data_IF_304826060229
#
_entry.id   IF_304826060229
#
_cell.length_a   1.000
_cell.length_b   1.000
_cell.length_c   1.000
_cell.angle_alpha   90.00
_cell.angle_beta   90.00
_cell.angle_gamma   90.00
#
_symmetry.space_group_name_H-M   'P 1'
#
loop_
_entity.id
_entity.type
_entity.pdbx_description
1 polymer ?
#
# COMPACT_ATOMS: atom_id res chain seq x y z
N UNK A 1 3.33 -10.80 -17.53
CA UNK A 1 2.88 -11.15 -19.24
C UNK A 1 1.40 -11.19 -19.32
N UNK A 2 0.96 -11.14 -20.57
CA UNK A 2 -0.80 -10.76 -20.61
C UNK A 2 -1.50 -12.11 -20.50
N UNK A 3 -1.08 -13.09 -20.50
CA UNK A 3 -1.88 -14.47 -20.85
C UNK A 3 -1.43 -15.34 -19.86
N UNK A 4 -2.41 -16.42 -19.86
CA UNK A 4 -2.28 -17.63 -18.75
C UNK A 4 -0.59 -18.28 -18.81
N UNK A 5 0.24 -18.07 -17.82
CA UNK A 5 1.62 -18.38 -17.42
C UNK A 5 1.71 -20.02 -18.27
N UNK A 6 2.41 -20.48 -19.33
CA UNK A 6 2.97 -21.65 -19.83
C UNK A 6 4.49 -21.77 -20.08
N UNK A 7 5.07 -22.88 -20.43
CA UNK A 7 6.34 -23.51 -20.15
C UNK A 7 7.40 -22.85 -20.78
N UNK A 8 6.29 -22.31 -22.29
CA UNK A 8 7.49 -22.22 -23.73
C UNK A 8 6.25 -20.90 -23.85
N UNK A 9 5.97 -19.78 -23.26
CA UNK A 9 4.87 -18.60 -23.68
C UNK A 9 5.69 -17.70 -23.10
N UNK A 10 5.14 -16.71 -22.39
CA UNK A 10 5.37 -15.33 -21.92
C UNK A 10 6.01 -14.95 -20.85
N UNK A 11 6.71 -14.33 -20.65
CA UNK A 11 7.86 -14.23 -19.19
C UNK A 11 6.73 -13.53 -18.22
N UNK A 12 6.34 -14.25 -17.08
CA UNK A 12 5.88 -13.91 -15.99
C UNK A 12 6.26 -13.58 -14.60
N UNK A 13 6.23 -12.42 -13.95
CA UNK A 13 6.65 -11.92 -12.79
C UNK A 13 6.42 -12.80 -11.99
N UNK A 14 5.50 -13.53 -11.53
CA UNK A 14 4.98 -14.47 -11.00
C UNK A 14 4.47 -15.52 -11.86
N UNK A 15 5.32 -16.73 -11.34
CA UNK A 15 5.84 -17.80 -11.65
C UNK A 15 5.48 -19.17 -11.01
N UNK A 16 5.68 -19.94 -11.28
CA UNK A 16 5.42 -21.28 -10.62
C UNK A 16 6.70 -21.57 -9.92
N UNK A 17 8.03 -21.42 -10.61
CA UNK A 17 9.18 -21.04 -9.83
C UNK A 17 9.32 -20.27 -8.52
N UNK A 18 8.85 -18.36 -8.68
CA UNK A 18 9.13 -17.98 -7.91
C UNK A 18 7.86 -18.20 -6.90
N UNK A 19 6.54 -18.75 -7.04
CA UNK A 19 6.10 -18.45 -6.08
C UNK A 19 5.99 -19.93 -5.21
N UNK A 20 6.94 -21.24 -5.68
CA UNK A 20 7.10 -22.55 -4.94
C UNK A 20 8.44 -21.86 -4.14
N UNK A 21 9.81 -21.18 -4.60
CA UNK A 21 10.74 -20.98 -3.89
C UNK A 21 10.55 -19.94 -2.38
N UNK A 22 9.50 -18.59 -2.94
CA UNK A 22 8.27 -18.10 -1.50
C UNK A 22 8.00 -18.87 -0.67
N UNK A 23 7.10 -20.05 -1.30
CA UNK A 23 5.89 -20.55 -0.15
C UNK A 23 6.77 -21.80 0.94
N UNK A 24 7.81 -22.22 -0.31
CA UNK A 24 8.89 -23.25 0.39
C UNK A 24 9.86 -22.35 1.78
N UNK A 25 10.30 -21.35 1.30
CA UNK A 25 11.11 -20.51 2.56
C UNK A 25 10.61 -20.31 3.32
N UNK A 26 9.47 -19.68 3.28
CA UNK A 26 8.69 -19.19 4.54
C UNK A 26 7.45 -20.54 5.32
N UNK A 27 7.33 -21.50 4.60
CA UNK A 27 6.99 -22.66 5.21
C UNK A 27 8.27 -23.32 6.10
N UNK A 28 9.11 -23.54 5.91
CA UNK A 28 10.44 -24.08 6.51
C UNK A 28 11.39 -23.04 7.41
N UNK A 29 10.86 -22.00 7.24
CA UNK A 29 11.48 -20.09 7.95
C UNK A 29 13.01 -20.24 7.63
N UNK A 30 13.24 -20.37 6.31
CA UNK A 30 14.30 -20.87 6.15
C UNK A 30 15.39 -19.32 5.42
N UNK A 31 16.11 -18.51 5.88
CA UNK A 31 16.45 -17.50 5.10
C UNK A 31 17.48 -18.04 3.78
N UNK A 32 17.93 -19.43 4.15
CA UNK A 32 18.84 -19.66 2.78
C UNK A 32 17.95 -19.71 1.38
N UNK A 33 16.88 -20.48 1.54
CA UNK A 33 15.49 -19.93 0.47
C UNK A 33 15.08 -19.34 0.74
N UNK A 34 15.10 -18.56 1.40
CA UNK A 34 14.43 -17.10 1.22
C UNK A 34 15.47 -16.16 0.45
N UNK A 35 16.80 -16.38 0.47
CA UNK A 35 17.94 -15.79 -0.38
C UNK A 35 17.82 -15.75 -1.71
N UNK A 36 17.69 -17.31 -2.31
CA UNK A 36 17.58 -18.13 -3.07
C UNK A 36 16.52 -17.57 -4.10
N UNK A 37 15.35 -17.13 -3.62
CA UNK A 37 14.02 -16.27 -4.09
C UNK A 37 13.93 -15.18 -4.56
N UNK A 38 14.80 -14.30 -3.52
CA UNK A 38 15.26 -12.48 -3.92
C UNK A 38 16.25 -12.48 -5.12
N UNK A 39 17.17 -13.67 -5.11
CA UNK A 39 18.30 -13.97 -6.25
C UNK A 39 17.52 -14.19 -7.37
N UNK A 40 16.37 -14.96 -7.47
CA UNK A 40 15.58 -15.56 -8.83
C UNK A 40 14.84 -13.97 -9.28
N UNK A 41 13.78 -13.68 -7.82
CA UNK A 41 13.30 -11.93 -8.25
C UNK A 41 13.97 -11.01 -8.85
N UNK A 42 15.37 -10.74 -8.10
CA UNK A 42 16.44 -9.70 -8.88
C UNK A 42 16.82 -10.39 -10.28
N UNK A 43 17.41 -11.04 -10.58
CA UNK A 43 17.53 -11.60 -11.80
C UNK A 43 16.17 -11.39 -13.14
N UNK A 44 14.82 -11.73 -12.60
CA UNK A 44 13.86 -11.50 -13.35
C UNK A 44 13.44 -10.12 -13.59
N UNK A 45 13.87 -9.23 -12.54
CA UNK A 45 13.48 -7.51 -12.90
C UNK A 45 14.83 -7.40 -13.35
N UNK A 46 16.13 -7.35 -13.76
CA UNK A 46 17.03 -7.45 -14.79
C UNK A 46 16.75 -7.63 -16.11
N UNK A 47 16.12 -8.40 -16.21
CA UNK A 47 15.43 -9.09 -17.34
C UNK A 47 14.18 -8.05 -18.01
N UNK A 48 14.12 -6.85 -18.00
CA UNK A 48 13.19 -5.89 -18.23
C UNK A 48 11.77 -6.36 -18.13
N UNK A 49 11.83 -6.94 -16.87
CA UNK A 49 10.12 -6.91 -16.46
C UNK A 49 9.59 -5.88 -15.25
N UNK A 50 10.90 -4.41 -14.88
CA UNK A 50 10.59 -3.60 -14.12
C UNK A 50 11.56 -2.85 -14.41
N UNK A 51 10.92 -1.53 -14.34
CA UNK A 51 11.92 -0.34 -14.38
C UNK A 51 13.37 -0.11 -13.89
N UNK A 52 13.30 -0.77 -11.99
CA UNK A 52 14.18 -0.76 -11.26
C UNK A 52 15.01 -2.00 -11.77
N UNK A 53 15.26 -2.96 -12.84
CA UNK A 53 15.53 -4.04 -13.02
C UNK A 53 16.52 -3.00 -14.03
N UNK A 54 16.53 -1.76 -14.66
CA UNK A 54 17.15 -1.14 -15.16
C UNK A 54 18.45 -0.39 -15.04
N UNK A 55 18.10 -0.14 -13.23
CA UNK A 55 18.82 0.74 -12.91
C UNK A 55 20.00 -0.31 -11.95
N UNK A 56 21.83 -0.06 -11.62
CA UNK A 56 22.12 -0.34 -10.86
C UNK A 56 22.72 0.53 -9.88
N UNK A 57 23.46 -0.06 -8.82
CA UNK A 57 24.13 0.95 -7.55
C UNK A 57 25.55 1.64 -8.30
N UNK A 58 25.91 2.64 -7.38
CA UNK A 58 27.10 3.50 -7.90
C UNK A 58 27.81 2.92 -7.11
N UNK A 59 29.21 2.46 -7.37
CA UNK A 59 30.08 2.09 -6.36
C UNK A 59 30.16 2.98 -5.82
N UNK A 60 30.17 2.65 -4.21
CA UNK A 60 30.74 3.89 -3.17
C UNK A 60 31.70 3.53 -2.23
N UNK A 61 32.33 4.01 -1.40
CA UNK A 61 32.89 3.64 0.11
C UNK A 61 32.17 2.65 0.86
N UNK A 62 32.42 2.05 1.11
CA UNK A 62 31.42 1.29 2.41
C UNK A 62 31.70 2.28 3.58
N UNK A 63 30.08 2.23 4.62
CA UNK A 63 30.02 2.86 5.85
C UNK A 63 30.89 1.65 6.93
N UNK A 64 31.11 2.13 7.93
CA UNK A 64 30.96 1.04 9.13
C UNK A 64 29.67 0.22 9.71
N UNK A 65 29.57 -0.50 9.63
CA UNK A 65 27.83 -1.29 10.46
C UNK A 65 27.40 -1.05 11.34
N UNK A 66 27.94 -0.10 12.36
CA UNK A 66 27.33 0.78 13.30
C UNK A 66 26.76 2.18 13.03
N UNK A 67 27.23 2.86 11.71
CA UNK A 67 26.46 3.84 10.94
C UNK A 67 25.31 3.04 9.74
N UNK A 68 25.33 2.64 10.14
CA UNK A 68 24.16 1.88 9.05
C UNK A 68 22.67 1.83 10.03
N UNK A 69 21.75 2.22 9.68
CA UNK A 69 20.63 2.26 10.17
C UNK A 69 19.61 0.79 10.82
N UNK A 70 19.85 0.69 12.16
CA UNK A 70 18.86 -0.69 12.99
C UNK A 70 17.83 -1.51 11.95
N UNK A 71 17.97 -2.53 11.95
CA UNK A 71 16.57 -3.21 11.32
C UNK A 71 15.43 -2.79 11.88
N UNK A 72 15.21 -2.82 13.14
CA UNK A 72 14.46 -2.47 14.00
C UNK A 72 13.69 -0.99 13.28
N UNK A 73 14.59 -0.53 12.87
CA UNK A 73 14.35 1.10 12.77
C UNK A 73 13.06 1.16 11.16
N UNK A 74 14.60 0.19 10.42
CA UNK A 74 14.36 -0.18 8.52
C UNK A 74 13.04 -0.60 8.96
N UNK A 75 12.43 -2.16 10.06
CA UNK A 75 11.26 -2.82 9.86
C UNK A 75 10.00 -1.80 10.11
N UNK A 76 9.71 -0.78 10.57
CA UNK A 76 9.15 0.06 11.23
C UNK A 76 8.52 0.83 10.18
N UNK A 77 9.13 1.62 9.12
CA UNK A 77 9.02 1.50 7.56
C UNK A 77 8.57 0.84 6.93
N UNK A 78 7.95 -0.45 7.28
CA UNK A 78 7.32 -1.67 6.55
C UNK A 78 5.57 -1.24 6.73
N UNK A 79 4.80 -1.42 5.75
CA UNK A 79 3.20 -1.56 5.72
C UNK A 79 2.75 -2.22 4.77
N UNK A 80 1.83 -2.67 4.95
CA UNK A 80 1.15 -3.25 4.08
C UNK A 80 0.71 -2.73 3.11
N UNK A 81 0.16 -3.62 1.40
CA UNK A 81 -0.85 -2.57 0.84
C UNK A 81 -1.88 -2.77 1.59
N UNK A 82 -2.69 -1.57 1.13
CA UNK A 82 -4.85 -1.10 1.78
C UNK A 82 -5.05 -2.62 1.08
N UNK A 83 -5.58 -3.97 1.84
CA UNK A 83 -6.43 -4.95 1.03
C UNK A 83 -7.92 -4.84 2.19
N UNK A 84 -8.98 -4.91 1.92
CA UNK A 84 -10.28 -4.61 2.63
C UNK A 84 -10.60 -5.78 3.07
N UNK A 85 -10.91 -6.23 3.95
CA UNK A 85 -12.15 -7.47 4.22
C UNK A 85 -13.13 -7.74 3.58
N UNK A 86 -13.41 -9.30 2.70
CA UNK A 86 -13.78 -9.07 2.02
C UNK A 86 -13.43 -8.95 0.66
N UNK A 87 -12.25 -8.59 0.25
CA UNK A 87 -11.10 -8.56 -0.76
C UNK A 87 -10.51 -9.67 -0.44
N UNK A 88 -10.15 -10.03 0.63
CA UNK A 88 -9.11 -10.93 1.07
C UNK A 88 -9.95 -11.39 2.94
N UNK A 89 -9.17 -12.66 3.23
CA UNK A 89 -10.33 -13.61 4.32
C UNK A 89 -9.96 -12.97 5.63
N UNK A 90 -10.61 -13.13 6.51
CA UNK A 90 -10.23 -12.73 7.56
C UNK A 90 -9.43 -13.17 8.33
N UNK A 91 -8.87 -14.52 8.58
CA UNK A 91 -7.46 -14.84 9.05
C UNK A 91 -6.30 -14.40 8.16
N UNK A 92 -6.24 -14.07 7.20
CA UNK A 92 -5.11 -13.46 6.05
C UNK A 92 -5.24 -11.66 6.71
N UNK A 93 -5.98 -11.16 6.64
CA UNK A 93 -6.68 -10.16 7.04
C UNK A 93 -6.13 -9.50 8.73
N UNK A 94 -6.23 -10.31 9.59
CA UNK A 94 -5.98 -10.68 11.03
C UNK A 94 -4.46 -10.69 11.47
N UNK A 95 -3.52 -11.98 10.65
CA UNK A 95 -2.83 -12.53 10.37
C UNK A 95 -1.26 -11.20 9.83
N UNK A 96 -2.26 -10.44 8.82
CA UNK A 96 -1.35 -9.64 8.41
C UNK A 96 -0.91 -8.49 9.62
N UNK A 97 -2.20 -7.89 10.18
CA UNK A 97 -2.54 -7.02 11.42
C UNK A 97 -1.27 -7.42 12.49
N UNK A 98 -0.70 -8.80 12.87
CA UNK A 98 -0.24 -9.62 13.85
C UNK A 98 0.88 -8.90 13.70
N UNK A 99 1.14 -9.83 12.30
CA UNK A 99 2.93 -9.71 11.62
C UNK A 99 3.03 -8.35 11.83
N UNK A 100 2.75 -7.09 11.36
CA UNK A 100 2.95 -6.16 10.94
C UNK A 100 2.95 -5.51 12.44
N UNK A 101 2.10 -5.69 13.58
CA UNK A 101 2.06 -4.88 14.80
C UNK A 101 3.29 -5.71 15.59
N UNK A 102 4.09 -7.19 15.35
CA UNK A 102 4.98 -7.49 16.41
C UNK A 102 6.49 -7.07 15.70
N UNK A 103 6.69 -6.40 14.10
CA UNK A 103 7.75 -5.95 13.82
C UNK A 103 7.74 -4.82 13.97
N UNK A 104 6.73 -3.96 15.21
CA UNK A 104 6.79 -2.50 14.43
C UNK A 104 6.25 -1.84 13.12
N UNK A 105 5.72 -2.42 12.21
CA UNK A 105 5.38 -2.30 11.47
C UNK A 105 4.24 -1.71 11.08
N UNK A 106 2.96 -1.35 9.77
CA UNK A 106 1.88 -0.74 10.10
C UNK A 106 1.02 -1.66 8.60
N UNK A 107 -0.11 -2.86 9.44
CA UNK A 107 -1.11 -2.71 8.51
C UNK A 107 -2.22 -2.16 8.12
N UNK A 108 -3.00 -2.05 6.88
CA UNK A 108 -3.89 -1.17 6.26
C UNK A 108 -5.18 -1.82 6.25
N UNK A 109 -6.49 -1.30 6.68
CA UNK A 109 -7.40 -2.17 6.76
C UNK A 109 -8.00 -2.16 5.36
N UNK A 110 -7.66 -1.13 4.37
CA UNK A 110 -8.20 -1.32 3.07
C UNK A 110 -9.67 -0.13 3.50
N UNK A 111 -10.30 0.03 2.44
CA UNK A 111 -11.96 0.49 2.57
C UNK A 111 -13.09 -0.16 3.53
N UNK A 112 -12.72 -1.14 3.81
CA UNK A 112 -14.23 -2.86 4.02
C UNK A 112 -13.99 -1.83 5.89
N UNK A 113 -13.87 -1.23 6.72
CA UNK A 113 -14.00 -1.20 8.18
C UNK A 113 -12.91 -2.32 8.87
N UNK A 114 -13.38 -1.95 9.97
CA UNK A 114 -12.67 -3.12 10.93
C UNK A 114 -13.90 -3.57 12.02
N UNK A 115 -13.63 -5.10 12.27
CA UNK A 115 -14.55 -5.32 13.45
C UNK A 115 -13.65 -4.48 14.78
N UNK A 116 -14.79 -3.85 15.49
CA UNK A 116 -14.27 -3.26 16.75
C UNK A 116 -13.60 -4.24 17.75
N UNK A 117 -14.05 -6.23 17.44
CA UNK A 117 -13.51 -6.72 18.50
C UNK A 117 -11.74 -6.73 18.33
N UNK A 118 -11.14 -6.40 17.64
CA UNK A 118 -9.79 -6.75 17.09
C UNK A 118 -9.16 -5.29 17.24
N UNK A 119 -10.34 -4.88 18.05
CA UNK A 119 -9.52 -3.30 19.22
C UNK A 119 -8.53 -4.09 20.52
N UNK A 120 -9.54 -5.03 20.90
CA UNK A 120 -8.69 -5.43 22.17
C UNK A 120 -7.61 -6.23 21.67
N UNK A 121 -6.72 -6.39 22.43
CA UNK A 121 -5.67 -7.34 22.45
C UNK A 121 -5.38 -8.88 23.14
N UNK A 122 -5.13 -9.79 22.16
CA UNK A 122 -5.77 -10.91 22.27
C UNK A 122 -5.05 -11.59 23.66
N UNK A 123 -5.22 -12.74 24.16
CA UNK A 123 -4.67 -13.21 25.77
C UNK A 123 -2.81 -13.52 25.57
N UNK A 124 -2.54 -13.77 24.43
CA UNK A 124 -1.23 -14.02 24.07
C UNK A 124 -0.37 -12.76 23.85
N UNK A 125 -1.07 -11.37 23.86
CA UNK A 125 -0.47 -10.04 23.61
C UNK A 125 -0.45 -9.78 22.15
N UNK A 126 -0.79 -10.26 21.58
CA UNK A 126 -1.18 -9.79 19.98
C UNK A 126 -2.24 -8.94 20.09
N UNK A 127 -1.79 -7.94 18.80
CA UNK A 127 -2.97 -6.96 18.49
C UNK A 127 -3.34 -7.65 17.08
N UNK A 128 -4.62 -8.20 16.70
CA UNK A 128 -5.41 -7.94 15.11
C UNK A 128 -5.77 -6.68 14.85
N UNK A 129 -5.40 -5.06 15.52
CA UNK A 129 -5.71 -4.15 15.36
C UNK A 129 -4.83 -3.34 13.66
N UNK A 130 -5.59 -3.15 12.83
CA UNK A 130 -4.63 -2.54 11.61
C UNK A 130 -4.31 -1.44 12.39
N UNK A 131 -3.23 -1.03 11.90
CA UNK A 131 -2.70 0.77 12.74
C UNK A 131 -3.09 1.49 11.48
N UNK A 132 -3.20 1.41 10.37
CA UNK A 132 -3.77 2.15 9.01
C UNK A 132 -5.65 1.99 9.06
N UNK A 133 -6.09 3.01 9.46
CA UNK A 133 -7.59 2.56 8.92
C UNK A 133 -7.69 3.67 7.78
N UNK A 134 -8.42 3.50 6.56
CA UNK A 134 -8.47 4.14 5.49
C UNK A 134 -10.10 4.45 5.51
N UNK A 135 -10.10 5.50 4.49
CA UNK A 135 -11.17 6.41 4.51
C UNK A 135 -11.07 6.63 2.97
N UNK A 136 -11.86 5.66 2.37
CA UNK A 136 -12.64 6.55 0.69
C UNK A 136 -14.35 7.02 0.55
N UNK A 137 -14.08 7.34 -0.88
CA UNK A 137 -15.71 7.93 -1.03
C UNK A 137 -16.46 7.24 -0.27
N UNK A 138 -16.85 5.81 -0.37
CA UNK A 138 -17.83 4.83 0.15
C UNK A 138 -17.77 5.36 1.32
N UNK A 139 -17.29 5.47 2.47
CA UNK A 139 -17.16 5.19 4.05
C UNK A 139 -17.19 4.40 4.64
N UNK A 140 -17.24 3.23 3.67
CA UNK A 140 -17.68 1.80 4.82
C UNK A 140 -17.10 1.66 5.76
N UNK A 141 -17.43 1.06 6.58
CA UNK A 141 -17.38 0.50 8.46
C UNK A 141 -16.62 2.32 8.81
N UNK A 142 -16.92 3.29 8.35
CA UNK A 142 -15.97 4.47 9.05
C UNK A 142 -17.08 5.14 10.28
N UNK A 143 -17.04 5.07 10.93
CA UNK A 143 -17.36 5.69 12.43
C UNK A 143 -16.26 6.42 13.75
N UNK A 144 -16.27 7.03 14.48
CA UNK A 144 -15.83 7.55 15.60
C UNK A 144 -14.70 6.31 15.72
N UNK A 145 -15.78 5.41 16.52
CA UNK A 145 -14.76 3.99 17.08
C UNK A 145 -13.51 3.58 16.40
N UNK A 146 -14.12 3.58 14.98
CA UNK A 146 -13.45 3.33 14.12
C UNK A 146 -11.76 4.43 13.88
N UNK A 147 -11.90 5.71 13.68
CA UNK A 147 -11.39 5.97 13.48
C UNK A 147 -10.21 6.88 14.59
N UNK A 148 -10.99 6.59 16.07
CA UNK A 148 -10.12 6.60 17.05
C UNK A 148 -9.03 5.55 17.40
N UNK A 149 -9.36 4.38 16.78
CA UNK A 149 -8.28 3.25 17.08
C UNK A 149 -7.27 3.23 16.32
N UNK A 150 -7.06 3.96 15.21
CA UNK A 150 -5.95 4.20 14.00
C UNK A 150 -4.87 4.65 14.79
N UNK A 151 -3.83 4.56 14.29
CA UNK A 151 -2.49 5.38 14.44
C UNK A 151 -2.27 6.44 12.55
N UNK A 152 -2.64 5.65 11.98
CA UNK A 152 -2.77 6.84 10.83
C UNK A 152 -3.96 6.32 10.14
N UNK A 153 -4.46 7.65 9.42
CA UNK A 153 -5.98 7.91 8.94
C UNK A 153 -5.53 8.21 7.20
N UNK A 154 -5.87 7.47 6.44
CA UNK A 154 -5.59 7.14 5.26
C UNK A 154 -6.92 7.39 4.14
N UNK A 155 -6.83 8.83 3.88
CA UNK A 155 -7.38 9.22 2.46
C UNK A 155 -7.04 8.36 0.90
N UNK A 156 -8.15 7.59 0.87
CA UNK A 156 -7.82 7.29 -0.63
C UNK A 156 -8.43 8.12 -1.91
N UNK A 157 -7.46 8.50 -2.47
CA UNK A 157 -7.92 9.06 -3.97
C UNK A 157 -8.29 8.24 -5.28
N UNK A 158 -7.66 7.62 -5.30
CA UNK A 158 -7.83 6.43 -5.92
C UNK A 158 -6.77 4.95 -5.62
N UNK A 159 -6.78 3.94 -6.64
CA UNK A 159 -6.09 2.76 -6.71
C UNK A 159 -5.48 2.33 -7.82
N UNK A 160 -4.15 2.09 -7.83
CA UNK A 160 -2.79 1.72 -8.53
C UNK A 160 -3.20 1.16 -9.94
N UNK A 161 -4.26 0.18 -9.25
CA UNK A 161 -4.65 -1.01 -10.90
C UNK A 161 -5.83 -0.47 -11.76
N UNK A 162 -6.84 0.76 -11.14
CA UNK A 162 -7.72 0.72 -11.71
C UNK A 162 -8.32 2.61 -11.38
N UNK A 163 -6.89 3.61 -11.46
CA UNK A 163 -7.11 4.87 -11.53
C UNK A 163 -8.82 5.43 -12.33
N UNK A 164 -9.55 6.51 -11.63
CA UNK A 164 -10.57 6.68 -12.32
C UNK A 164 -11.42 5.73 -12.37
N UNK A 165 -11.82 4.03 -11.55
CA UNK A 165 -12.63 3.33 -11.39
C UNK A 165 -13.52 3.11 -9.77
N UNK A 166 -12.57 3.26 -9.12
CA UNK A 166 -13.13 3.61 -7.67
C UNK A 166 -13.15 2.01 -6.87
N UNK A 167 -13.84 1.71 -6.11
CA UNK A 167 -13.36 0.23 -5.39
C UNK A 167 -14.53 -0.29 -5.89
N UNK A 168 -14.91 -1.49 -5.59
CA UNK A 168 -16.19 -2.27 -6.05
C UNK A 168 -16.07 -3.51 -4.78
N UNK A 169 -17.09 -4.04 -4.39
CA UNK A 169 -17.25 -5.26 -3.99
C UNK A 169 -18.80 -5.75 -4.48
N UNK A 170 -18.70 -7.00 -4.76
CA UNK A 170 -19.98 -7.41 -5.71
C UNK A 170 -21.10 -8.06 -4.76
N UNK A 171 -22.02 -8.43 -4.45
CA UNK A 171 -23.05 -8.48 -3.89
C UNK A 171 -22.94 -10.11 -3.07
N UNK A 172 -22.67 -10.85 -3.88
CA UNK A 172 -22.57 -12.21 -3.54
C UNK A 172 -21.58 -12.71 -2.56
N UNK A 173 -20.20 -11.17 -2.55
CA UNK A 173 -19.51 -11.51 -1.08
C UNK A 173 -20.06 -10.69 -0.17
N UNK A 174 -20.96 -9.95 0.02
CA UNK A 174 -21.29 -9.20 1.02
C UNK A 174 -22.41 -10.07 2.00
N UNK A 175 -22.16 -11.01 2.25
CA UNK A 175 -22.75 -11.50 3.54
C UNK A 175 -22.70 -10.87 4.78
N UNK A 176 -23.65 -11.30 5.86
CA UNK A 176 -24.13 -10.67 6.92
C UNK A 176 -23.12 -9.90 7.50
N UNK A 177 -21.52 -10.76 8.21
CA UNK A 177 -21.12 -10.24 8.83
C UNK A 177 -19.75 -8.96 8.17
N UNK A 178 -19.94 -9.20 6.65
CA UNK A 178 -19.24 -7.97 6.18
C UNK A 178 -20.33 -7.01 6.19
N UNK A 179 -21.58 -7.08 5.85
CA UNK A 179 -22.56 -6.46 5.84
C UNK A 179 -22.42 -5.46 6.89
N UNK A 180 -22.59 -6.40 8.82
CA UNK A 180 -22.40 -5.32 9.47
C UNK A 180 -21.21 -4.42 10.14
N UNK A 181 -20.08 -5.10 9.35
CA UNK A 181 -19.14 -4.47 9.28
C UNK A 181 -18.61 -3.01 8.61
N UNK A 182 -19.41 -2.85 7.43
CA UNK A 182 -19.30 -2.35 6.30
C UNK A 182 -20.18 -0.94 6.74
N UNK A 183 -21.82 -1.24 7.44
CA UNK A 183 -22.89 -0.71 7.75
C UNK A 183 -23.37 -0.40 6.40
N UNK A 184 -23.78 -1.82 5.85
CA UNK A 184 -24.38 -1.91 4.53
C UNK A 184 -25.64 -2.96 4.48
N UNK A 185 -26.28 -3.47 3.86
CA UNK A 185 -26.90 -4.45 3.62
C UNK A 185 -26.60 -5.77 2.81
N UNK A 186 -26.83 -6.61 3.63
CA UNK A 186 -25.97 -7.98 3.16
C UNK A 186 -26.79 -8.43 1.89
N UNK A 187 -26.12 -8.93 1.06
CA UNK A 187 -26.20 -9.31 -0.76
C UNK A 187 -25.94 -8.33 -1.75
N UNK A 188 -26.24 -7.04 -1.26
CA UNK A 188 -26.01 -5.38 -1.63
C UNK A 188 -24.83 -5.16 -2.29
N UNK A 189 -24.34 -4.98 -3.85
CA UNK A 189 -23.00 -4.92 -4.04
C UNK A 189 -22.56 -3.28 -3.69
N UNK A 190 -21.62 -3.30 -3.30
CA UNK A 190 -20.68 -1.80 -2.82
C UNK A 190 -20.20 -1.57 -3.91
N UNK A 191 -20.29 0.25 -4.21
CA UNK A 191 -19.27 1.16 -4.84
C UNK A 191 -18.54 2.15 -4.12
N UNK A 192 -17.66 2.03 -4.22
CA UNK A 192 -16.76 3.38 -4.00
C UNK A 192 -16.39 4.01 -4.95
N UNK A 193 -17.61 5.54 -5.55
CA UNK A 193 -16.99 5.90 -6.46
C UNK A 193 -15.88 6.76 -6.77
N UNK A 194 -14.91 6.54 -7.83
CA UNK A 194 -13.49 7.52 -8.35
C UNK A 194 -14.29 9.32 -8.83
N UNK A 195 -13.79 9.99 -8.68
CA UNK A 195 -12.44 10.51 -7.63
C UNK A 195 -13.27 10.74 -6.34
N UNK A 196 -12.34 10.98 -5.32
CA UNK A 196 -13.11 11.04 -3.89
C UNK A 196 -13.90 12.01 -3.87
N UNK A 197 -15.69 11.72 -4.23
CA UNK A 197 -16.86 12.50 -4.35
C UNK A 197 -17.12 13.37 -3.16
N UNK A 198 -15.89 13.56 -2.18
CA UNK A 198 -16.39 14.88 -1.29
C UNK A 198 -15.35 15.95 -2.04
N UNK A 199 -13.96 15.37 -2.57
CA UNK A 199 -12.47 16.36 -2.92
C UNK A 199 -12.67 16.78 -4.50
N UNK A 200 -12.56 18.08 -4.66
CA UNK A 200 -12.83 18.50 -5.94
C UNK A 200 -11.69 19.74 -6.07
N UNK A 201 -11.19 19.66 -4.86
CA UNK A 201 -9.88 20.94 -5.00
C UNK A 201 -8.81 20.64 -3.62
N UNK A 202 -7.74 21.55 -3.29
CA UNK A 202 -6.98 21.16 -2.60
C UNK A 202 -7.64 21.63 -1.16
N UNK A 203 -8.36 22.64 -1.29
CA UNK A 203 -9.18 23.24 0.01
C UNK A 203 -10.36 21.91 0.54
N UNK A 204 -10.91 21.00 -0.10
CA UNK A 204 -11.74 20.39 0.17
C UNK A 204 -10.84 19.13 0.88
N UNK A 205 -9.68 18.94 0.25
CA UNK A 205 -8.91 17.83 0.53
C UNK A 205 -8.08 18.31 2.10
N UNK A 206 -8.24 19.54 2.21
CA UNK A 206 -7.84 20.03 3.42
C UNK A 206 -8.57 20.00 4.49
N UNK A 207 -9.96 20.44 3.96
CA UNK A 207 -10.94 20.58 5.20
C UNK A 207 -11.44 18.61 5.67
N UNK A 208 -11.25 17.80 4.40
CA UNK A 208 -10.94 16.16 5.29
C UNK A 208 -10.06 16.04 6.25
N UNK A 209 -8.40 16.74 5.42
CA UNK A 209 -7.78 16.44 6.87
C UNK A 209 -8.01 16.98 7.94
N UNK A 210 -7.96 18.21 8.08
CA UNK A 210 -8.31 18.64 9.16
C UNK A 210 -9.94 18.59 10.28
N UNK A 211 -10.71 17.46 9.26
CA UNK A 211 -11.52 17.09 10.26
C UNK A 211 -11.11 15.37 10.72
N UNK A 212 -10.58 14.91 9.75
CA UNK A 212 -9.93 13.84 10.73
C UNK A 212 -9.21 13.94 11.61
N UNK A 213 -8.06 14.79 11.54
CA UNK A 213 -6.95 15.01 12.96
C UNK A 213 -8.09 15.96 13.46
N UNK A 214 -9.28 16.28 14.53
CA UNK A 214 -10.06 16.69 15.07
C UNK A 214 -11.10 15.58 15.65
N UNK A 215 -11.40 14.13 14.93
CA UNK A 215 -11.67 13.07 15.00
C UNK A 215 -10.89 12.07 16.08
N UNK A 216 -9.20 12.24 15.47
CA UNK A 216 -8.31 11.78 16.00
C UNK A 216 -7.07 12.38 16.03
N UNK A 217 -6.82 13.13 16.84
CA UNK A 217 -5.65 14.45 17.12
C UNK A 217 -4.04 13.78 16.87
N UNK A 218 -4.25 12.18 17.70
CA UNK A 218 -2.81 11.56 18.01
C UNK A 218 -2.59 10.49 16.86
N UNK A 219 -3.56 10.38 15.42
CA UNK A 219 -3.48 10.00 14.34
C UNK A 219 -2.00 10.70 13.58
N UNK A 220 -1.93 9.91 12.57
CA UNK A 220 -0.99 10.96 10.82
C UNK A 220 -2.11 10.92 10.28
N UNK A 221 -2.46 11.88 9.29
CA UNK A 221 -3.06 11.68 8.21
C UNK A 221 -2.07 11.66 7.00
N UNK A 222 -2.93 10.63 5.92
CA UNK A 222 -2.12 10.03 5.28
C UNK A 222 -3.66 10.20 3.87
N UNK A 223 -2.54 10.48 2.43
CA UNK A 223 -3.34 10.18 1.04
C UNK A 223 -2.98 9.15 0.35
N UNK A 224 -3.59 8.86 0.12
CA UNK A 224 -3.29 7.81 -1.23
C UNK A 224 -3.28 8.72 -2.41
N UNK A 225 -2.51 8.45 -3.78
CA UNK A 225 -2.54 8.51 -4.76
C UNK A 225 -1.69 7.46 -6.00
N UNK A 226 -2.10 7.85 -6.98
CA UNK A 226 -1.29 6.72 -7.54
C UNK A 226 -0.57 7.18 -8.74
N UNK A 227 0.16 6.37 -9.15
CA UNK A 227 1.18 7.00 -10.09
C UNK A 227 1.18 6.86 -11.00
N UNK A 228 1.04 8.14 -11.72
CA UNK A 228 1.13 9.06 -12.65
C UNK A 228 1.18 9.72 -13.49
N UNK A 229 1.14 10.29 -14.62
CA UNK A 229 1.69 11.46 -15.11
C UNK A 229 1.11 12.89 -14.21
N UNK A 230 2.08 13.13 -14.05
CA UNK A 230 1.62 14.86 -12.94
C UNK A 230 0.86 14.58 -11.51
N UNK A 231 1.30 13.46 -10.96
CA UNK A 231 1.07 12.72 -9.65
C UNK A 231 2.22 13.58 -8.78
N UNK A 232 2.99 14.13 -9.22
CA UNK A 232 4.37 15.07 -7.89
C UNK A 232 3.29 16.45 -7.96
N UNK A 233 2.82 16.91 -8.71
CA UNK A 233 2.08 18.00 -8.60
C UNK A 233 0.44 17.89 -7.86
N UNK A 234 0.05 16.81 -7.74
CA UNK A 234 -0.99 16.25 -6.93
C UNK A 234 -0.50 16.25 -5.52
N UNK A 235 0.76 15.60 -5.03
CA UNK A 235 1.84 15.59 -3.72
C UNK A 235 1.93 16.75 -3.46
N UNK A 236 2.33 17.74 -4.06
CA UNK A 236 2.10 19.08 -3.59
C UNK A 236 1.45 19.80 -3.27
N UNK A 237 0.13 19.91 -3.54
CA UNK A 237 -1.55 20.04 -3.20
C UNK A 237 -1.61 19.61 -1.70
N UNK A 238 -1.25 17.59 -2.33
CA UNK A 238 -1.25 17.13 -0.68
C UNK A 238 -0.71 17.49 0.81
N UNK A 239 0.83 17.97 0.16
CA UNK A 239 1.35 18.69 1.24
C UNK A 239 1.05 20.17 1.85
N UNK A 240 0.58 21.08 0.82
CA UNK A 240 0.32 22.19 1.21
C UNK A 240 -1.26 22.46 1.60
N UNK A 241 -1.84 20.97 2.04
CA UNK A 241 -3.05 20.90 2.36
C UNK A 241 -2.72 19.80 3.93
N UNK A 242 -1.68 19.89 4.42
CA UNK A 242 -0.86 19.86 5.91
C UNK A 242 -1.25 18.22 5.77
N UNK A 243 -1.12 17.33 4.77
CA UNK A 243 -0.95 15.57 5.13
C UNK A 243 0.00 15.72 5.75
N UNK A 244 0.12 15.11 7.00
CA UNK A 244 1.71 13.98 7.11
C UNK A 244 2.55 13.41 6.41
N UNK A 245 2.13 12.48 5.23
CA UNK A 245 2.31 11.73 5.06
C UNK A 245 1.21 11.31 3.11
N UNK A 246 2.35 11.02 2.38
CA UNK A 246 1.57 10.77 0.96
C UNK A 246 1.52 9.14 0.63
N UNK A 247 1.52 8.14 -0.21
CA UNK A 247 1.56 7.38 -0.65
C UNK A 247 0.84 7.11 -2.20
N UNK A 248 2.36 7.17 -3.30
CA UNK A 248 2.33 6.92 -4.42
C UNK A 248 2.28 5.53 -4.61
N UNK A 249 1.17 4.89 -5.17
CA UNK A 249 0.94 3.58 -5.25
C UNK A 249 1.28 3.19 -6.89
N UNK A 250 2.10 2.14 -7.12
CA UNK A 250 2.38 2.01 -8.69
C UNK A 250 0.99 1.00 -9.15
N UNK A 251 1.04 0.97 -10.72
CA UNK A 251 -0.02 -0.08 -11.43
C UNK A 251 0.03 -0.72 -10.77
N UNK A 252 1.01 -2.12 -10.46
CA UNK A 252 0.68 -3.79 -9.86
C UNK A 252 0.12 -3.46 -8.37
N UNK A 253 -0.66 -2.65 -8.40
CA UNK A 253 -1.14 -2.99 -6.80
C UNK A 253 -2.22 -3.74 -7.43
N UNK A 254 -2.60 -5.23 -6.55
CA UNK A 254 -3.77 -5.75 -7.38
C UNK A 254 -5.09 -5.54 -7.47
N UNK A 255 -6.07 -5.98 -8.24
CA UNK A 255 -7.56 -5.80 -7.70
C UNK A 255 -8.05 -6.82 -8.61
N UNK A 256 -8.99 -7.73 -7.72
CA UNK A 256 -10.09 -8.78 -8.39
C UNK A 256 -11.21 -8.22 -8.90
N UNK A 257 -11.76 -6.62 -9.25
CA UNK A 257 -13.00 -6.43 -9.50
C UNK A 257 -12.58 -5.09 -10.55
N UNK A 258 -11.59 -5.27 -11.65
CA UNK A 258 -11.24 -4.23 -12.71
C UNK A 258 -11.55 -4.96 -14.00
N UNK A 259 -11.90 -4.52 -15.06
CA UNK A 259 -11.68 -4.69 -16.57
C UNK A 259 -10.38 -4.68 -16.76
N UNK A 260 -10.10 -5.91 -18.01
CA UNK A 260 -8.62 -6.12 -18.46
C UNK A 260 -8.25 -5.18 -18.85
N UNK A 261 -8.71 -4.30 -19.47
CA UNK A 261 -8.19 -2.90 -20.13
C UNK A 261 -8.13 -1.93 -19.21
N UNK A 262 -8.16 -1.81 -17.90
CA UNK A 262 -7.64 -0.96 -16.72
C UNK A 262 -6.82 -1.38 -16.02
N UNK A 263 -6.80 -2.59 -16.21
CA UNK A 263 -5.33 -3.39 -15.49
C UNK A 263 -4.47 -3.29 -16.33
N UNK A 264 -4.58 -3.37 -17.61
CA UNK A 264 -3.41 -3.29 -18.81
C UNK A 264 -2.77 -1.97 -18.95
N UNK A 265 -3.76 -1.14 -19.02
CA UNK A 265 -3.35 0.26 -19.76
C UNK A 265 -3.66 1.63 -18.71
N UNK A 266 -4.18 1.44 -17.72
CA UNK A 266 -4.29 2.64 -16.43
C UNK A 266 -3.12 1.94 -14.90
N UNK A 267 -2.63 3.55 -15.25
CA UNK A 267 -1.54 4.02 -14.17
C UNK A 267 0.36 3.81 -14.95
N UNK A 268 1.07 4.05 -13.98
CA UNK A 268 2.68 3.88 -14.24
C UNK A 268 3.45 3.03 -13.13
N UNK A 269 4.48 2.50 -13.53
CA UNK A 269 5.48 1.88 -12.53
C UNK A 269 5.66 2.92 -11.24
N UNK A 270 5.51 2.35 -9.67
CA UNK A 270 6.11 3.00 -8.97
C UNK A 270 7.39 4.27 -8.83
N UNK A 271 7.80 3.41 -9.33
CA UNK A 271 9.44 4.34 -9.93
C UNK A 271 9.12 5.52 -10.85
N UNK A 272 8.30 5.78 -11.40
CA UNK A 272 7.96 7.24 -12.22
C UNK A 272 7.13 8.13 -11.14
N UNK A 273 6.01 7.40 -10.71
CA UNK A 273 5.41 8.26 -9.71
C UNK A 273 6.01 9.24 -8.45
N UNK A 274 6.84 8.16 -7.84
CA UNK A 274 7.82 8.24 -6.93
C UNK A 274 8.86 9.23 -6.72
N UNK A 275 9.69 9.20 -8.44
CA UNK A 275 11.08 10.34 -9.17
C UNK A 275 10.34 11.59 -9.24
N UNK A 276 9.06 11.58 -9.77
CA UNK A 276 8.40 12.50 -10.18
C UNK A 276 7.85 13.79 -8.94
N UNK A 277 7.43 12.65 -7.86
CA UNK A 277 7.05 13.15 -6.30
C UNK A 277 7.85 13.80 -5.58
N UNK A 278 9.32 13.19 -5.77
CA UNK A 278 10.59 13.41 -5.03
C UNK A 278 10.96 14.72 -5.51
N UNK A 279 10.91 14.82 -7.32
CA UNK A 279 11.69 16.33 -7.60
C UNK A 279 10.86 17.49 -7.32
N UNK A 280 9.49 17.08 -7.59
CA UNK A 280 8.38 18.30 -7.59
C UNK A 280 8.63 18.82 -6.06
N UNK A 281 8.27 17.85 -5.15
CA UNK A 281 8.52 18.39 -3.27
C UNK A 281 9.77 19.09 -3.30
N UNK A 282 10.81 18.44 -3.85
CA UNK A 282 12.16 19.50 -3.48
C UNK A 282 12.20 20.74 -3.98
N UNK A 283 11.86 20.83 -5.60
CA UNK A 283 11.73 21.41 -6.22
C UNK A 283 11.04 23.10 -5.72
N UNK A 284 9.70 22.54 -4.83
CA UNK A 284 8.81 23.30 -3.85
C UNK A 284 9.06 23.48 -2.93
N UNK A 285 10.64 23.39 -2.04
CA UNK A 285 10.37 23.39 -0.74
C UNK A 285 9.85 22.54 0.45
N UNK A 286 8.94 21.53 -0.56
CA UNK A 286 7.50 21.05 0.29
C UNK A 286 8.65 19.50 0.92
N UNK A 287 9.20 19.00 0.59
CA UNK A 287 9.68 17.39 1.10
C UNK A 287 10.00 17.06 2.27
N UNK A 288 10.74 18.46 3.10
CA UNK A 288 10.81 18.22 4.64
C UNK A 288 9.17 18.34 5.04
N UNK A 289 8.58 18.56 4.66
CA UNK A 289 6.97 18.57 5.56
C UNK A 289 6.17 17.64 5.13
N UNK A 290 6.66 16.37 4.88
CA UNK A 290 5.80 14.99 4.28
C UNK A 290 6.42 13.94 4.15
N UNK A 291 6.14 12.73 4.70
CA UNK A 291 6.32 11.83 4.49
C UNK A 291 5.96 11.18 3.28
N UNK A 292 7.28 10.12 2.44
CA UNK A 292 6.55 10.03 0.81
C UNK A 292 6.94 8.52 1.27
N UNK A 293 5.64 7.50 1.02
CA UNK A 293 5.84 5.85 0.87
C UNK A 293 5.27 5.45 -0.38
N UNK A 294 6.07 4.73 -1.34
CA UNK A 294 5.92 3.81 -2.05
C UNK A 294 5.27 2.50 -2.44
N UNK A 295 3.84 1.43 -3.07
CA UNK A 295 3.84 0.43 -3.04
C UNK A 295 3.96 -0.08 -4.61
N UNK A 296 3.37 -1.70 -4.71
CA UNK A 296 3.26 -1.86 -5.83
C UNK A 296 4.61 -2.73 -6.27
N UNK A 297 4.51 -3.67 -5.93
CA UNK A 297 5.49 -5.53 -6.37
C UNK A 297 6.78 -5.16 -5.97
N UNK A 298 7.14 -3.99 -4.31
CA UNK A 298 8.23 -4.25 -3.66
C UNK A 298 8.60 -5.88 -3.13
N UNK A 299 9.39 -6.27 -3.14
CA UNK A 299 9.45 -8.02 -2.85
C UNK A 299 10.97 -8.31 -2.14
N UNK A 300 12.00 -7.77 -2.61
CA UNK A 300 13.39 -7.83 -1.88
C UNK A 300 13.81 -6.71 -1.25
N UNK A 301 14.62 -6.65 -0.47
CA UNK A 301 15.93 -5.69 0.19
C UNK A 301 16.19 -4.71 -1.39
N UNK A 302 16.83 -5.01 -2.24
CA UNK A 302 17.26 -4.47 -4.12
C UNK A 302 16.09 -3.39 -3.48
N UNK A 303 14.70 -3.75 -4.17
CA UNK A 303 13.81 -3.01 -4.28
C UNK A 303 13.59 -1.59 -3.24
N UNK A 304 13.59 -2.12 -2.12
CA UNK A 304 13.79 -1.34 -0.82
C UNK A 304 14.70 -0.39 -1.04
N UNK A 305 15.86 -0.89 -1.29
CA UNK A 305 17.41 0.27 -1.39
C UNK A 305 16.90 1.46 -2.78
N UNK A 306 16.29 0.75 -3.70
CA UNK A 306 15.78 1.72 -5.01
C UNK A 306 14.64 2.42 -4.35
N UNK A 307 13.99 1.76 -3.89
CA UNK A 307 12.27 3.05 -3.50
C UNK A 307 13.40 4.13 -2.79
N UNK A 308 14.44 3.78 -1.95
CA UNK A 308 14.82 5.20 -0.82
C UNK A 308 15.44 6.02 -1.67
N UNK A 309 16.43 5.66 -2.65
CA UNK A 309 17.20 6.02 -2.99
C UNK A 309 16.44 7.16 -4.31
N UNK A 310 15.41 6.39 -4.76
CA UNK A 310 13.91 7.23 -5.25
C UNK A 310 13.00 8.35 -4.76
N UNK A 311 13.34 8.42 -3.51
CA UNK A 311 12.83 9.19 -2.38
C UNK A 311 11.87 8.71 -1.30
N UNK A 312 11.80 7.16 -1.38
CA UNK A 312 10.72 7.21 -0.21
C UNK A 312 11.22 7.01 0.98
N UNK A 313 10.56 7.37 2.12
CA UNK A 313 10.94 7.23 3.56
C UNK A 313 10.00 5.95 3.68
N UNK A 314 9.17 5.60 3.51
CA UNK A 314 8.17 4.33 3.70
C UNK A 314 7.80 3.44 2.59
N UNK A 315 7.88 2.05 2.79
CA UNK A 315 7.97 0.98 1.65
C UNK A 315 6.44 0.18 2.31
N UNK A 316 5.27 -0.16 0.92
CA UNK A 316 4.78 -1.32 0.96
C UNK A 316 4.71 -2.13 0.35
N UNK A 317 4.16 -3.70 1.00
CA UNK A 317 4.34 -4.93 0.47
C UNK A 317 3.09 -5.81 0.27
#
# INVERSE_FOLDING_TARGET
GQYQWRSEGEFHLFNPESIHRLQKSVRNASYTQFREYSRLVNEQATNLCTLRGLLDFKPSESIPLEDVEPIESIMKRFKTGAMSYGSISSEAHETLAIAMNRIGGKSNTGEGGEDPVRYQPDPNGDSRRSAIKQVASGRFGVNINYLVNADELQIKMAQGAKPGEGGQLPGHKVDRYIGSIRFTTPGVGLISPPPHHDIYSIEDLKQLIYDLRCANPGARVSVKLVSEVGVGTVAAGVAKANADHVLISGFDGGTGASPLSSIQSAGVPWEIGLAETQQTLVLNDLRSRIWVQTDGQIKTGRDVVVAALLGADEMGF
#
